data_IF_972125582415
#
_entry.id   IF_972125582415
#
_cell.length_a   1.000
_cell.length_b   1.000
_cell.length_c   1.000
_cell.angle_alpha   90.00
_cell.angle_beta   90.00
_cell.angle_gamma   90.00
#
_symmetry.space_group_name_H-M   'P 1'
#
loop_
_entity.id
_entity.type
_entity.pdbx_description
1 polymer ?
#
# COMPACT_ATOMS: atom_id res chain seq x y z
N UNK A 1 -15.76 -29.04 9.15
CA UNK A 1 -16.43 -28.29 9.30
C UNK A 1 -18.05 -28.82 9.35
N UNK A 2 -18.62 -29.26 9.03
CA UNK A 2 -20.05 -29.24 9.88
C UNK A 2 -20.71 -30.04 10.81
N UNK A 3 -19.56 -31.04 11.74
CA UNK A 3 -20.02 -31.39 12.69
C UNK A 3 -19.09 -30.71 13.79
N UNK A 4 -17.93 -29.55 13.86
CA UNK A 4 -17.64 -28.97 14.50
C UNK A 4 -18.57 -27.30 14.56
N UNK A 5 -19.39 -27.29 14.14
CA UNK A 5 -20.28 -26.40 13.98
C UNK A 5 -21.50 -26.60 14.36
N UNK A 6 -22.03 -28.01 14.46
CA UNK A 6 -23.03 -28.88 15.37
C UNK A 6 -22.40 -29.14 16.87
N UNK A 7 -21.20 -29.17 17.17
CA UNK A 7 -20.92 -29.44 18.36
C UNK A 7 -20.63 -27.85 19.47
N UNK A 8 -20.22 -26.97 18.69
CA UNK A 8 -19.96 -25.51 19.30
C UNK A 8 -21.04 -24.48 19.32
N UNK A 9 -22.11 -24.60 18.42
CA UNK A 9 -23.60 -23.81 18.23
C UNK A 9 -24.72 -24.45 17.90
N UNK A 10 -24.52 -25.57 17.72
CA UNK A 10 -25.92 -26.89 17.90
C UNK A 10 -26.89 -26.58 16.99
N UNK A 11 -25.96 -26.14 15.47
CA UNK A 11 -26.89 -25.66 14.42
C UNK A 11 -26.22 -26.93 13.51
N UNK A 12 -27.03 -27.53 12.56
CA UNK A 12 -27.06 -28.39 11.47
C UNK A 12 -26.43 -28.04 10.19
N UNK A 13 -25.55 -27.39 9.66
CA UNK A 13 -25.18 -26.92 8.35
C UNK A 13 -25.12 -28.31 7.16
N UNK A 14 -25.62 -28.45 6.41
CA UNK A 14 -25.61 -29.18 5.27
C UNK A 14 -24.18 -28.67 4.25
N UNK A 15 -23.79 -29.54 3.88
CA UNK A 15 -22.57 -29.64 2.95
C UNK A 15 -23.27 -28.82 1.66
N UNK A 16 -24.17 -28.50 1.13
CA UNK A 16 -25.11 -27.91 0.09
C UNK A 16 -25.28 -26.70 0.89
N UNK A 17 -25.30 -26.36 1.92
CA UNK A 17 -25.57 -24.97 2.75
C UNK A 17 -24.29 -24.14 2.64
N UNK A 18 -23.43 -25.05 2.84
CA UNK A 18 -22.03 -24.45 3.34
C UNK A 18 -21.71 -23.74 1.52
N UNK A 19 -21.69 -24.62 0.76
CA UNK A 19 -21.09 -24.56 -0.75
C UNK A 19 -22.19 -23.17 -1.27
N UNK A 20 -23.43 -23.36 -1.50
CA UNK A 20 -23.96 -22.10 -1.83
C UNK A 20 -24.07 -20.57 -1.16
N UNK A 21 -23.50 -21.27 0.92
CA UNK A 21 -22.87 -19.68 1.20
C UNK A 21 -21.31 -18.97 0.78
N UNK A 22 -20.84 -20.05 0.30
CA UNK A 22 -19.42 -19.90 -0.13
C UNK A 22 -19.49 -19.25 -1.42
N UNK A 23 -20.36 -20.27 -2.59
CA UNK A 23 -20.54 -19.47 -3.34
C UNK A 23 -21.14 -17.93 -3.67
N UNK A 24 -22.15 -17.45 -2.89
CA UNK A 24 -22.57 -16.13 -2.77
C UNK A 24 -21.00 -15.65 -2.26
N UNK A 25 -20.58 -15.48 -1.22
CA UNK A 25 -19.62 -14.96 -1.21
C UNK A 25 -18.56 -14.71 -2.09
N UNK A 26 -18.53 -15.52 -3.36
CA UNK A 26 -17.39 -15.63 -4.21
C UNK A 26 -18.02 -14.46 -5.22
N UNK A 27 -19.06 -14.55 -5.39
CA UNK A 27 -20.28 -13.50 -6.28
C UNK A 27 -19.63 -11.63 -5.67
N UNK A 28 -19.91 -12.14 -4.70
CA UNK A 28 -20.12 -10.53 -3.75
C UNK A 28 -18.50 -10.35 -4.17
N UNK A 29 -17.53 -11.13 -3.82
CA UNK A 29 -15.82 -10.87 -4.15
C UNK A 29 -15.69 -9.68 -5.23
N UNK A 30 -16.35 -11.35 -6.73
CA UNK A 30 -15.78 -10.81 -7.75
C UNK A 30 -16.81 -9.29 -8.23
N UNK A 31 -18.12 -9.10 -7.46
CA UNK A 31 -18.20 -7.99 -7.74
C UNK A 31 -17.79 -6.90 -6.96
N UNK A 32 -17.13 -7.25 -6.40
CA UNK A 32 -16.17 -5.95 -4.93
C UNK A 32 -15.19 -5.74 -5.70
N UNK A 33 -14.50 -6.76 -6.48
CA UNK A 33 -13.24 -6.20 -7.14
C UNK A 33 -13.20 -5.75 -8.68
N UNK A 34 -14.33 -5.74 -9.25
CA UNK A 34 -15.02 -5.40 -10.44
C UNK A 34 -15.67 -3.91 -10.18
N UNK A 35 -16.12 -3.74 -8.79
CA UNK A 35 -17.00 -1.98 -8.88
C UNK A 35 -16.33 -1.21 -9.31
N UNK A 36 -17.09 -0.12 -10.02
CA UNK A 36 -16.67 1.15 -10.31
C UNK A 36 -15.90 1.89 -8.83
N UNK A 37 -14.82 2.84 -9.18
CA UNK A 37 -14.40 3.60 -8.34
C UNK A 37 -14.47 5.43 -8.33
N UNK A 38 -13.83 5.66 -7.29
CA UNK A 38 -14.17 7.21 -7.45
C UNK A 38 -13.14 7.49 -8.57
N UNK A 39 -13.70 8.54 -9.25
CA UNK A 39 -12.51 9.00 -10.67
C UNK A 39 -11.68 9.73 -10.21
N UNK A 40 -10.83 10.30 -9.21
CA UNK A 40 -10.26 10.86 -8.32
C UNK A 40 -9.32 10.08 -7.11
N UNK A 41 -8.01 9.63 -6.98
CA UNK A 41 -7.85 9.94 -5.93
C UNK A 41 -6.27 11.10 -6.06
N UNK A 42 -6.26 11.56 -4.53
CA UNK A 42 -4.70 11.75 -4.28
C UNK A 42 -3.80 11.44 -3.99
N UNK A 43 -3.94 10.07 -3.53
CA UNK A 43 -2.76 9.19 -3.11
C UNK A 43 -3.30 7.91 -3.20
N UNK A 44 -2.28 7.00 -3.84
CA UNK A 44 -2.44 5.70 -4.24
C UNK A 44 -1.26 5.02 -2.94
N UNK A 45 -1.43 4.31 -2.28
CA UNK A 45 -0.50 3.30 -1.75
C UNK A 45 -0.58 1.53 -2.28
N UNK A 46 0.59 1.28 -2.84
CA UNK A 46 0.80 -0.10 -3.47
C UNK A 46 1.57 -1.21 -2.24
N UNK A 47 1.10 -2.22 -1.85
CA UNK A 47 2.11 -3.32 -0.95
C UNK A 47 1.72 -4.56 -1.38
N UNK A 48 2.37 -5.13 -1.11
CA UNK A 48 2.29 -6.68 -0.75
C UNK A 48 2.65 -8.04 -0.22
N UNK A 49 1.32 -9.03 0.12
CA UNK A 49 1.49 -9.86 0.91
C UNK A 49 1.94 -11.39 0.52
N UNK A 50 2.63 -11.61 1.33
CA UNK A 50 2.98 -13.42 0.91
C UNK A 50 2.16 -13.80 1.61
N UNK A 51 1.27 -14.63 1.02
CA UNK A 51 0.52 -15.63 1.55
C UNK A 51 0.69 -17.33 1.36
N UNK A 52 0.31 -17.91 2.30
CA UNK A 52 1.39 -19.15 1.67
C UNK A 52 -0.26 -20.15 1.30
N UNK A 53 -0.64 -20.60 -0.31
CA UNK A 53 -1.81 -21.36 -0.73
C UNK A 53 -0.45 -22.47 -1.22
N UNK A 54 -2.09 -23.82 -0.85
CA UNK A 54 -1.76 -25.28 -1.00
C UNK A 54 -2.83 -25.60 -1.81
N UNK A 55 -2.36 -25.51 -3.99
CA UNK A 55 -3.51 -25.83 -4.33
C UNK A 55 -2.61 -27.41 -4.98
N UNK A 56 -3.27 -28.18 -5.45
CA UNK A 56 -2.81 -29.50 -6.19
C UNK A 56 -1.78 -30.11 -5.30
N UNK A 57 -1.73 -30.27 -4.05
CA UNK A 57 -0.68 -30.80 -2.86
C UNK A 57 0.76 -29.90 -2.84
N UNK A 58 0.51 -28.96 -3.91
CA UNK A 58 1.82 -27.89 -3.61
C UNK A 58 1.37 -27.11 -2.85
N UNK A 59 2.51 -26.35 -1.74
CA UNK A 59 2.61 -25.24 -1.02
C UNK A 59 3.46 -24.35 -1.38
N UNK A 60 3.04 -23.02 -2.01
CA UNK A 60 4.20 -21.85 -2.23
C UNK A 60 3.23 -20.58 -1.60
N UNK A 61 3.98 -19.32 -1.37
CA UNK A 61 3.83 -18.11 -1.11
C UNK A 61 3.30 -17.41 -2.66
N UNK A 62 2.01 -17.15 -2.50
CA UNK A 62 1.46 -16.13 -3.54
C UNK A 62 1.43 -15.10 -3.13
N UNK A 63 1.81 -13.54 -4.13
CA UNK A 63 1.74 -12.34 -3.63
C UNK A 63 0.43 -12.19 -4.02
N UNK A 64 -0.03 -11.21 -3.25
CA UNK A 64 -0.98 -10.49 -3.48
C UNK A 64 -0.81 -9.00 -3.26
N UNK A 65 -1.43 -8.30 -3.96
CA UNK A 65 -0.90 -7.22 -4.12
C UNK A 65 -2.24 -6.22 -3.87
N UNK A 66 -1.88 -5.18 -2.59
CA UNK A 66 -3.34 -4.57 -2.44
C UNK A 66 -3.25 -3.08 -2.78
N UNK A 67 -3.55 -2.15 -3.32
CA UNK A 67 -3.75 -1.05 -3.15
C UNK A 67 -4.97 -0.88 -2.59
N UNK A 68 -4.37 0.80 -1.96
CA UNK A 68 -5.38 1.76 -0.83
C UNK A 68 -5.32 2.80 -1.72
N UNK A 69 -6.37 3.75 -1.87
CA UNK A 69 -6.60 5.28 -1.87
C UNK A 69 -6.63 6.09 -1.24
N UNK A 70 -6.89 7.64 -1.42
CA UNK A 70 -7.39 8.50 -0.87
C UNK A 70 -7.77 9.40 -1.67
N UNK A 71 -9.20 9.54 -1.47
CA UNK A 71 -9.91 10.53 -2.40
C UNK A 71 -9.98 11.65 -1.95
N UNK A 72 -10.56 12.13 -2.79
CA UNK A 72 -10.76 14.04 -2.81
C UNK A 72 -11.38 14.48 -1.95
N UNK A 73 -12.19 13.48 -0.74
CA UNK A 73 -12.49 13.99 0.28
C UNK A 73 -11.50 13.47 1.61
N UNK A 74 -10.69 13.26 1.18
CA UNK A 74 -9.66 12.80 2.00
C UNK A 74 -10.26 10.96 2.84
N UNK A 75 -10.83 10.19 2.03
CA UNK A 75 -11.23 9.01 2.73
C UNK A 75 -10.57 7.50 2.27
N UNK A 76 -10.20 7.08 2.98
CA UNK A 76 -9.86 5.71 2.37
C UNK A 76 -10.65 4.47 1.90
N UNK A 77 -9.81 3.86 0.79
CA UNK A 77 -10.22 2.87 0.74
C UNK A 77 -9.51 2.04 -0.06
N UNK A 78 -10.01 0.43 0.32
CA UNK A 78 -9.05 -0.51 -0.84
C UNK A 78 -9.52 -0.44 -2.46
N UNK A 79 -9.06 -0.27 -3.01
CA UNK A 79 -9.67 -0.54 -4.25
C UNK A 79 -9.02 -1.58 -4.88
N UNK A 80 -8.39 -2.56 -4.67
CA UNK A 80 -8.65 -4.10 -5.01
C UNK A 80 -7.37 -4.40 -4.52
N UNK A 81 -7.44 -6.01 -5.11
CA UNK A 81 -6.49 -6.95 -4.74
C UNK A 81 -6.23 -7.90 -5.93
N UNK A 82 -5.00 -7.94 -5.97
CA UNK A 82 -4.66 -8.47 -6.75
C UNK A 82 -3.32 -10.08 -6.35
N UNK A 83 -3.84 -11.15 -7.56
CA UNK A 83 -2.44 -11.61 -7.37
C UNK A 83 -1.85 -12.52 -8.45
N UNK A 84 -0.70 -12.33 -8.07
CA UNK A 84 0.05 -12.86 -9.18
C UNK A 84 1.56 -13.75 -8.87
N UNK A 85 1.91 -14.70 -9.86
CA UNK A 85 3.22 -15.37 -9.66
C UNK A 85 4.03 -15.05 -9.49
N UNK A 86 4.49 -13.50 -10.47
CA UNK A 86 5.92 -12.50 -10.77
C UNK A 86 5.22 -11.07 -10.84
N UNK A 87 5.86 -10.52 -9.88
CA UNK A 87 5.72 -9.03 -10.30
C UNK A 87 6.77 -8.66 -11.60
N UNK A 88 5.91 -8.14 -12.69
CA UNK A 88 6.34 -7.61 -13.32
C UNK A 88 5.88 -6.60 -14.10
N UNK A 89 6.68 -6.00 -15.11
CA UNK A 89 5.92 -4.51 -15.77
C UNK A 89 4.34 -4.63 -16.48
N UNK A 90 4.14 -5.69 -17.20
CA UNK A 90 3.27 -6.37 -18.12
C UNK A 90 2.01 -6.39 -16.34
N UNK A 91 2.43 -7.22 -15.42
CA UNK A 91 1.18 -7.37 -14.16
C UNK A 91 0.87 -6.16 -13.55
N UNK A 92 1.73 -5.02 -13.19
CA UNK A 92 1.61 -3.48 -13.25
C UNK A 92 0.76 -2.61 -14.09
N UNK A 93 1.06 -3.01 -15.40
CA UNK A 93 0.58 -2.45 -16.66
C UNK A 93 -1.27 -2.89 -15.90
N UNK A 94 -1.61 -3.89 -16.57
CA UNK A 94 -2.35 -4.61 -16.42
C UNK A 94 -3.35 -4.24 -15.01
N UNK A 95 -2.99 -3.96 -13.63
CA UNK A 95 -3.00 -3.45 -12.88
C UNK A 95 -3.89 -2.08 -12.85
N UNK A 96 -3.04 -1.27 -13.67
CA UNK A 96 -3.07 -0.02 -13.56
C UNK A 96 -4.53 0.07 -14.80
N UNK A 97 -4.29 -0.61 -15.53
CA UNK A 97 -5.30 -0.62 -16.75
C UNK A 97 -6.75 -1.12 -16.29
N UNK A 98 -7.05 -1.97 -15.29
CA UNK A 98 -8.07 -2.00 -14.77
C UNK A 98 -8.46 -1.11 -13.60
N UNK A 99 -7.57 -0.61 -12.96
CA UNK A 99 -7.87 0.79 -12.26
C UNK A 99 -8.58 1.67 -13.17
N UNK A 100 -7.74 1.59 -14.61
CA UNK A 100 -8.44 3.09 -15.50
C UNK A 100 -10.05 2.42 -16.12
N UNK A 101 -10.45 1.39 -15.86
CA UNK A 101 -11.59 0.80 -16.39
C UNK A 101 -12.70 0.39 -15.17
N UNK A 102 -12.25 0.71 -13.84
CA UNK A 102 -12.89 0.96 -13.51
C UNK A 102 -13.39 2.58 -12.69
N UNK A 103 -13.11 3.31 -13.40
CA UNK A 103 -13.61 4.33 -13.85
C UNK A 103 -12.52 5.75 -13.30
N UNK A 104 -11.43 4.84 -13.01
CA UNK A 104 -10.25 6.09 -12.25
C UNK A 104 -9.59 6.81 -13.63
N UNK A 105 -10.20 8.27 -13.40
CA UNK A 105 -9.49 9.22 -14.23
C UNK A 105 -8.35 10.28 -14.39
N UNK A 106 -7.94 10.46 -12.75
CA UNK A 106 -6.98 10.56 -12.19
C UNK A 106 -6.10 10.51 -11.18
N UNK A 107 -5.09 10.12 -10.59
CA UNK A 107 -4.39 10.38 -9.73
C UNK A 107 -3.34 11.16 -9.53
N UNK A 108 -2.81 11.54 -8.39
CA UNK A 108 -1.45 12.68 -8.18
C UNK A 108 -0.56 11.75 -7.73
N UNK A 109 -0.36 11.45 -6.79
CA UNK A 109 0.86 10.48 -6.54
C UNK A 109 0.58 8.98 -6.19
N UNK A 110 1.71 7.93 -6.51
CA UNK A 110 1.78 7.00 -6.08
C UNK A 110 2.78 6.54 -5.04
N UNK A 111 2.51 5.52 -4.19
CA UNK A 111 3.88 5.23 -3.36
C UNK A 111 3.61 3.62 -3.14
N UNK A 112 5.08 3.25 -3.92
CA UNK A 112 4.98 1.58 -4.05
C UNK A 112 6.32 1.31 -3.08
N UNK A 113 6.49 0.33 -2.75
CA UNK A 113 8.06 -0.51 -2.40
C UNK A 113 9.11 -0.25 -2.98
N UNK A 114 8.58 -0.13 -4.62
CA UNK A 114 10.20 0.51 -5.15
C UNK A 114 10.33 -0.72 -6.28
N UNK A 115 9.39 -1.93 -6.67
CA UNK A 115 9.66 -2.74 -7.55
C UNK A 115 9.66 -2.58 -9.41
N UNK A 116 10.30 -3.24 -9.56
CA UNK A 116 10.34 -3.37 -10.85
C UNK A 116 9.43 -3.10 -11.58
N UNK A 117 9.59 -1.98 -12.55
CA UNK A 117 8.11 -2.08 -13.57
C UNK A 117 6.99 -0.97 -13.00
N UNK A 118 7.09 -0.83 -11.69
CA UNK A 118 5.55 -0.14 -11.04
C UNK A 118 5.56 0.84 -12.13
N UNK A 119 6.57 2.11 -11.93
CA UNK A 119 6.59 2.98 -12.54
C UNK A 119 6.95 3.18 -13.53
N UNK A 120 7.23 2.53 -14.31
CA UNK A 120 7.35 2.78 -15.90
C UNK A 120 5.62 2.23 -16.71
N UNK A 121 5.16 1.07 -15.38
CA UNK A 121 3.69 1.05 -16.05
C UNK A 121 2.70 1.93 -15.16
N UNK A 122 3.48 2.81 -14.54
CA UNK A 122 2.55 3.77 -14.02
C UNK A 122 2.28 5.01 -14.83
N UNK A 123 3.39 5.36 -15.71
CA UNK A 123 3.71 6.42 -16.33
C UNK A 123 3.47 6.34 -17.84
N UNK A 124 2.78 4.93 -18.21
CA UNK A 124 2.26 4.28 -19.26
C UNK A 124 0.82 4.73 -19.24
N UNK A 125 0.10 4.47 -18.09
CA UNK A 125 -1.41 4.57 -17.90
C UNK A 125 -1.83 5.65 -17.23
N UNK A 126 -1.33 5.93 -16.33
CA UNK A 126 -1.67 7.76 -15.86
C UNK A 126 -0.08 8.45 -16.05
N UNK A 127 0.04 8.96 -16.94
CA UNK A 127 1.21 9.95 -17.49
C UNK A 127 1.76 10.67 -16.28
N UNK A 128 1.09 11.27 -15.73
CA UNK A 128 0.73 12.37 -15.14
C UNK A 128 0.31 12.60 -13.52
N UNK A 129 0.83 11.12 -13.01
CA UNK A 129 0.94 10.50 -11.55
C UNK A 129 2.37 10.72 -11.18
N UNK A 130 2.64 11.37 -9.99
CA UNK A 130 4.05 11.52 -9.31
C UNK A 130 4.19 9.84 -8.97
N UNK A 131 5.29 8.99 -9.18
CA UNK A 131 5.47 7.92 -8.32
C UNK A 131 6.54 8.34 -6.92
N UNK A 132 6.11 7.77 -6.13
CA UNK A 132 7.09 7.57 -4.91
C UNK A 132 7.56 6.26 -4.40
N UNK A 133 8.35 6.58 -3.64
CA UNK A 133 8.81 4.94 -2.84
C UNK A 133 8.86 5.33 -1.83
N UNK A 134 8.44 4.10 -1.04
CA UNK A 134 7.76 3.90 0.06
C UNK A 134 9.10 4.30 1.16
N UNK A 135 9.14 5.03 2.00
CA UNK A 135 10.25 5.40 3.07
C UNK A 135 10.71 4.52 3.72
N UNK A 136 9.06 4.15 4.37
CA UNK A 136 8.96 2.76 5.38
C UNK A 136 9.78 2.05 4.79
N UNK A 137 9.71 1.07 3.43
CA UNK A 137 10.53 -0.01 2.68
C UNK A 137 11.98 0.68 2.86
N UNK A 138 12.24 2.26 2.24
CA UNK A 138 13.63 2.35 2.22
C UNK A 138 14.26 1.94 4.19
N UNK A 139 13.72 2.56 5.28
CA UNK A 139 13.77 2.38 6.67
C UNK A 139 13.72 0.77 6.77
N UNK A 140 13.13 -0.27 6.59
CA UNK A 140 13.18 -1.64 6.62
C UNK A 140 14.20 -2.40 6.00
N UNK A 141 14.76 -1.58 4.70
CA UNK A 141 15.73 -2.61 4.50
C UNK A 141 17.07 -2.01 4.85
N UNK A 142 17.08 -0.64 5.20
CA UNK A 142 18.67 -0.21 6.29
C UNK A 142 18.31 -1.37 7.62
N UNK A 143 17.46 -1.51 7.98
CA UNK A 143 17.38 -2.77 9.06
C UNK A 143 17.95 -3.65 8.90
N UNK A 144 18.17 -4.52 7.90
CA UNK A 144 18.59 -5.66 6.99
C UNK A 144 20.13 -5.63 6.55
N UNK A 145 20.65 -4.59 6.73
CA UNK A 145 22.23 -4.31 6.62
C UNK A 145 22.79 -3.51 7.56
N UNK A 146 22.31 -2.93 8.44
CA UNK A 146 22.80 -2.12 9.49
C UNK A 146 22.95 -3.52 10.84
N UNK A 147 24.26 -2.70 11.64
CA UNK A 147 24.68 -3.65 12.93
C UNK A 147 23.72 -3.71 14.19
N UNK A 148 23.13 -4.38 14.27
CA UNK A 148 21.93 -4.44 15.60
C UNK A 148 22.52 -3.86 16.40
N UNK A 149 23.79 -3.55 16.85
CA UNK A 149 24.21 -2.12 18.33
C UNK A 149 24.02 -1.15 17.54
N UNK A 150 24.09 -0.83 16.17
CA UNK A 150 24.04 1.16 15.42
C UNK A 150 22.57 1.30 15.23
N UNK A 151 21.97 0.14 14.69
CA UNK A 151 20.57 0.23 13.67
C UNK A 151 19.73 1.27 14.34
N UNK A 152 19.31 1.17 15.72
CA UNK A 152 18.41 2.73 15.87
C UNK A 152 18.98 3.97 15.97
N UNK A 153 20.36 3.93 16.01
CA UNK A 153 20.83 5.40 16.00
C UNK A 153 20.76 5.54 14.57
N UNK A 154 21.78 4.37 13.50
CA UNK A 154 21.36 4.70 12.31
C UNK A 154 19.80 5.44 11.59
N UNK A 155 18.79 4.57 11.95
CA UNK A 155 17.46 4.95 11.64
C UNK A 155 17.48 6.24 12.23
N UNK A 156 17.44 6.51 13.43
CA UNK A 156 16.85 7.89 13.98
C UNK A 156 17.78 9.32 13.36
N UNK A 157 19.01 8.63 12.90
CA UNK A 157 20.08 9.73 11.67
C UNK A 157 19.23 9.83 10.42
N UNK A 158 18.77 8.87 9.74
CA UNK A 158 18.11 8.97 8.93
C UNK A 158 16.62 9.51 8.53
N UNK A 159 15.97 9.04 9.87
CA UNK A 159 14.93 10.18 10.05
C UNK A 159 14.62 11.50 10.02
N UNK A 160 16.51 12.01 10.45
CA UNK A 160 16.21 13.35 10.15
C UNK A 160 16.33 13.83 8.75
N UNK A 161 17.39 13.06 7.92
CA UNK A 161 17.65 13.41 6.45
C UNK A 161 15.75 13.41 5.73
N UNK A 162 14.88 12.55 5.72
CA UNK A 162 14.11 12.68 5.21
C UNK A 162 12.59 13.28 5.75
N UNK A 163 12.74 13.76 7.12
CA UNK A 163 12.09 14.32 7.62
C UNK A 163 12.44 16.19 7.90
N UNK A 164 13.70 16.18 6.83
CA UNK A 164 14.17 17.53 7.05
C UNK A 164 12.95 18.82 6.05
N UNK A 165 13.02 19.92 6.22
CA UNK A 165 12.07 20.86 6.49
C UNK A 165 12.07 21.07 4.55
N UNK A 166 13.58 21.69 4.00
CA UNK A 166 13.96 21.66 2.56
C UNK A 166 15.20 20.79 2.02
N UNK A 167 15.52 20.48 1.01
CA UNK A 167 15.86 19.85 0.64
C UNK A 167 17.78 20.12 0.76
N UNK A 168 18.25 21.55 1.17
CA UNK A 168 19.07 21.64 1.23
C UNK A 168 19.74 21.20 3.05
N UNK A 169 18.47 21.16 3.72
CA UNK A 169 18.71 20.71 5.18
C UNK A 169 19.02 18.97 4.99
N UNK A 170 18.34 18.62 4.16
CA UNK A 170 18.25 17.25 4.17
C UNK A 170 20.23 16.66 3.45
N UNK A 171 20.22 17.39 2.74
CA UNK A 171 21.61 17.14 2.29
C UNK A 171 22.97 17.40 3.15
N UNK A 172 22.14 18.48 3.91
CA UNK A 172 23.31 18.42 5.36
C UNK A 172 23.01 17.76 6.37
N UNK A 173 21.96 17.35 6.94
CA UNK A 173 22.13 15.85 7.47
C UNK A 173 22.26 15.00 6.68
N UNK A 174 22.09 14.53 5.41
CA UNK A 174 23.39 13.52 4.82
C UNK A 174 25.39 13.21 4.84
N UNK A 175 25.32 14.81 4.92
CA UNK A 175 26.58 14.68 5.09
C UNK A 175 26.67 14.56 6.63
N UNK A 176 26.30 15.09 7.69
CA UNK A 176 26.30 14.99 8.75
C UNK A 176 26.27 13.61 9.35
N UNK A 177 25.97 12.71 8.38
CA UNK A 177 25.69 10.67 8.46
C UNK A 177 26.69 10.33 7.93
N UNK A 178 27.32 11.02 7.14
CA UNK A 178 28.08 10.26 6.24
C UNK A 178 29.34 10.36 7.20
N UNK A 179 29.65 11.83 7.91
CA UNK A 179 30.67 11.31 8.32
C UNK A 179 30.70 10.63 10.03
N UNK A 180 29.69 10.83 10.43
CA UNK A 180 28.80 9.58 11.87
C UNK A 180 29.20 8.29 11.54
N UNK A 181 28.98 8.09 10.61
CA UNK A 181 28.98 6.35 9.96
C UNK A 181 29.87 6.05 8.71
N UNK A 182 30.87 7.04 9.15
CA UNK A 182 32.41 6.27 8.13
C UNK A 182 32.92 5.63 7.98
N UNK A 183 32.48 5.05 9.24
CA UNK A 183 33.54 3.26 9.53
C UNK A 183 32.26 2.31 9.14
N UNK A 184 30.97 2.68 8.18
CA UNK A 184 29.96 1.56 7.65
C UNK A 184 29.66 1.96 6.25
N UNK A 185 31.07 2.25 5.33
CA UNK A 185 30.44 2.68 3.93
C UNK A 185 29.43 1.86 2.95
N UNK A 186 29.16 0.44 3.38
CA UNK A 186 28.00 -0.14 2.90
C UNK A 186 26.76 0.79 3.34
N UNK A 187 26.37 1.43 4.83
CA UNK A 187 25.47 2.09 4.96
C UNK A 187 25.11 3.07 4.66
N UNK A 188 26.22 4.43 4.84
CA UNK A 188 26.32 5.14 4.02
C UNK A 188 26.22 5.17 2.19
N UNK A 189 26.78 4.34 1.32
CA UNK A 189 26.43 4.39 0.19
C UNK A 189 24.55 3.99 -0.03
N UNK A 190 24.14 3.10 0.83
CA UNK A 190 22.70 2.95 0.46
C UNK A 190 22.39 4.02 0.64
N UNK A 191 22.43 4.64 1.96
CA UNK A 191 21.69 6.14 2.31
C UNK A 191 21.53 7.26 1.27
N UNK A 192 23.06 7.43 0.77
CA UNK A 192 22.93 7.98 -0.49
C UNK A 192 22.45 7.67 -1.50
N UNK A 193 21.96 6.60 -1.92
CA UNK A 193 21.15 5.66 -3.25
C UNK A 193 19.74 6.30 -2.83
N UNK A 194 19.83 6.48 -1.47
CA UNK A 194 18.10 6.75 -0.94
C UNK A 194 17.77 7.99 -1.33
N UNK A 195 18.92 9.22 -1.34
CA UNK A 195 18.28 10.45 -1.21
C UNK A 195 17.31 10.68 -3.21
N UNK A 196 17.89 10.21 -4.09
CA UNK A 196 17.04 9.90 -5.11
C UNK A 196 15.65 9.87 -5.58
N UNK A 197 15.29 9.23 -4.02
CA UNK A 197 14.21 8.73 -3.75
C UNK A 197 13.59 9.68 -2.98
N UNK A 198 14.03 10.11 -2.16
CA UNK A 198 13.75 11.39 -1.21
C UNK A 198 13.55 12.71 -1.81
N UNK A 199 14.58 13.18 -2.37
CA UNK A 199 14.88 14.25 -3.38
C UNK A 199 13.31 14.95 -3.90
N UNK A 200 12.43 14.35 -4.72
CA UNK A 200 11.51 14.43 -4.70
C UNK A 200 10.06 15.00 -4.09
N UNK A 201 10.30 14.39 -2.88
CA UNK A 201 9.22 14.47 -1.80
C UNK A 201 9.63 16.08 -1.28
N UNK A 202 10.83 16.78 -1.69
CA UNK A 202 11.11 17.99 -1.21
C UNK A 202 10.48 19.13 -2.09
N UNK A 203 10.30 18.69 -2.98
CA UNK A 203 9.26 19.49 -3.91
C UNK A 203 7.85 20.09 -3.43
N UNK A 204 7.18 19.20 -2.61
CA UNK A 204 5.69 19.79 -2.08
C UNK A 204 5.86 19.92 -0.77
N UNK A 205 5.04 20.66 0.16
CA UNK A 205 4.42 21.04 1.22
C UNK A 205 5.13 20.06 2.33
N UNK A 206 4.87 20.46 3.77
CA UNK A 206 5.54 18.88 4.66
C UNK A 206 3.92 18.09 4.96
N UNK A 207 2.83 18.74 4.88
CA UNK A 207 1.58 17.85 4.84
C UNK A 207 1.35 16.91 4.09
N UNK A 208 1.40 17.23 2.63
CA UNK A 208 1.43 16.73 1.55
C UNK A 208 2.83 15.22 1.69
N UNK A 209 3.87 15.59 1.81
CA UNK A 209 4.58 15.23 2.50
C UNK A 209 4.66 14.16 3.50
N UNK A 210 4.24 14.39 4.41
CA UNK A 210 4.26 13.82 5.28
C UNK A 210 2.91 12.39 4.91
N UNK A 211 1.94 12.76 4.22
CA UNK A 211 0.48 11.99 3.49
C UNK A 211 1.51 10.74 2.56
N UNK A 212 2.22 11.40 2.08
CA UNK A 212 2.87 10.27 0.84
C UNK A 212 3.76 9.76 1.60
N UNK A 213 4.96 9.85 2.62
CA UNK A 213 5.52 9.38 3.01
C UNK A 213 5.06 8.79 4.54
N UNK A 214 4.03 8.92 5.46
CA UNK A 214 3.66 8.26 6.43
C UNK A 214 2.32 6.84 6.07
N UNK A 215 3.36 6.36 6.02
CA UNK A 215 2.93 4.56 5.33
C UNK A 215 1.53 4.03 6.02
N UNK A 216 1.25 4.97 7.06
CA UNK A 216 0.56 4.64 8.77
C UNK A 216 -1.37 4.09 8.29
N UNK A 217 -1.77 4.77 6.98
CA UNK A 217 -2.81 4.33 7.22
C UNK A 217 -2.64 3.09 5.79
N UNK A 218 -1.60 2.83 5.35
CA UNK A 218 -1.37 1.04 4.47
C UNK A 218 -0.55 0.69 5.15
N UNK A 219 0.07 1.04 6.32
CA UNK A 219 0.42 0.06 7.91
C UNK A 219 -0.69 -0.85 8.32
N UNK A 220 -1.53 0.03 9.11
CA UNK A 220 -2.26 -0.41 9.76
C UNK A 220 -3.62 -1.26 8.95
N UNK A 221 -3.95 -1.09 7.73
CA UNK A 221 -4.24 -1.96 6.93
C UNK A 221 -3.65 -2.94 6.72
N UNK A 222 -2.52 -3.27 6.09
CA UNK A 222 -1.65 -3.94 6.34
C UNK A 222 -1.35 -5.13 7.32
N UNK A 223 -1.49 -4.38 8.48
CA UNK A 223 -1.40 -5.40 9.83
C UNK A 223 -2.57 -5.84 9.94
N UNK A 224 -3.74 -5.28 9.72
CA UNK A 224 -4.79 -6.13 9.89
C UNK A 224 -5.18 -7.20 9.24
N UNK A 225 -4.99 -7.12 7.82
CA UNK A 225 -4.86 -8.33 7.11
C UNK A 225 -3.74 -9.20 7.44
N UNK A 226 -2.33 -9.30 7.77
CA UNK A 226 -1.44 -9.91 8.38
C UNK A 226 -2.20 -10.52 9.28
N UNK A 227 -2.64 -9.92 10.25
CA UNK A 227 -3.44 -10.70 11.11
C UNK A 227 -4.36 -11.95 11.23
N UNK A 228 -5.43 -11.50 9.54
CA UNK A 228 -5.81 -12.66 9.43
C UNK A 228 -5.90 -14.06 8.60
N UNK A 229 -4.61 -13.88 8.69
CA UNK A 229 -3.67 -14.45 7.40
C UNK A 229 -2.23 -15.57 7.74
N UNK A 230 -1.72 -14.31 9.04
CA UNK A 230 -0.42 -15.24 9.45
C UNK A 230 -0.80 -16.04 10.62
N UNK A 231 -2.77 -16.60 11.23
CA UNK A 231 -2.99 -17.33 11.89
C UNK A 231 -3.33 -18.66 11.24
N UNK A 232 -3.54 -18.84 9.94
CA UNK A 232 -3.44 -19.95 9.29
C UNK A 232 -2.07 -20.47 8.66
N UNK A 233 -1.50 -21.78 8.23
CA UNK A 233 -0.41 -22.49 7.85
C UNK A 233 -0.27 -22.27 6.51
N UNK A 234 -1.80 -22.66 6.01
CA UNK A 234 -1.64 -22.43 4.77
C UNK A 234 -3.27 -22.33 3.66
N UNK A 235 -3.66 -21.68 2.73
CA UNK A 235 -4.58 -21.92 2.45
C UNK A 235 -5.47 -22.51 1.18
N UNK A 236 -6.35 -23.23 1.41
CA UNK A 236 -6.71 -24.40 0.18
C UNK A 236 -6.92 -23.91 -1.35
N UNK A 237 -7.10 -22.39 -1.60
CA UNK A 237 -6.83 -21.62 -2.58
C UNK A 237 -6.92 -20.47 -2.63
N UNK A 238 -6.47 -19.37 -3.98
CA UNK A 238 -6.20 -18.23 -3.99
C UNK A 238 -7.82 -17.60 -3.50
N UNK A 239 -8.99 -18.13 -3.94
CA UNK A 239 -9.91 -17.39 -3.65
C UNK A 239 -10.72 -17.93 -2.31
N UNK A 240 -10.13 -18.25 -1.75
CA UNK A 240 -10.38 -18.43 0.04
C UNK A 240 -9.31 -17.39 0.55
N UNK A 241 -8.41 -16.98 0.53
CA UNK A 241 -7.62 -15.54 0.46
C UNK A 241 -8.41 -14.36 0.25
N UNK A 242 -8.85 -14.46 -0.86
CA UNK A 242 -9.96 -13.20 -1.66
C UNK A 242 -11.05 -12.92 -0.29
N UNK A 243 -11.94 -13.92 -0.04
CA UNK A 243 -12.75 -13.90 0.47
C UNK A 243 -12.25 -13.45 1.98
N UNK A 244 -11.13 -14.18 2.41
CA UNK A 244 -10.62 -13.79 3.80
C UNK A 244 -10.69 -12.15 4.02
N UNK A 245 -9.56 -11.86 3.00
CA UNK A 245 -9.46 -10.53 2.69
C UNK A 245 -10.19 -9.43 2.21
N UNK A 246 -11.18 -10.00 1.53
CA UNK A 246 -12.58 -8.87 1.72
C UNK A 246 -12.94 -8.97 2.89
N UNK A 247 -13.97 -9.98 3.49
CA UNK A 247 -14.28 -10.14 4.82
C UNK A 247 -13.85 -8.60 5.78
N UNK A 248 -12.44 -8.99 5.57
CA UNK A 248 -11.41 -8.07 6.77
C UNK A 248 -11.66 -6.74 6.16
N UNK A 249 -11.77 -6.22 5.03
CA UNK A 249 -11.42 -4.84 4.08
C UNK A 249 -12.88 -4.37 4.78
N UNK A 250 -14.16 -4.92 4.64
CA UNK A 250 -15.31 -4.66 5.03
C UNK A 250 -15.23 -4.14 6.65
N UNK A 251 -14.81 -5.14 7.30
CA UNK A 251 -14.29 -4.72 8.87
C UNK A 251 -14.04 -3.08 9.01
N UNK A 252 -12.56 -3.14 8.37
CA UNK A 252 -12.17 -1.58 8.28
C UNK A 252 -12.90 -0.68 7.79
N UNK A 253 -13.08 -1.27 6.59
CA UNK A 253 -13.94 0.16 6.03
C UNK A 253 -15.29 1.24 7.25
N UNK A 254 -15.83 0.00 7.94
CA UNK A 254 -16.64 0.51 9.21
C UNK A 254 -15.70 1.83 9.97
N UNK A 255 -14.42 1.53 9.83
CA UNK A 255 -13.37 2.13 10.83
C UNK A 255 -13.29 3.54 10.24
N UNK A 256 -13.17 3.60 8.86
CA UNK A 256 -12.86 4.56 8.27
C UNK A 256 -13.89 5.46 7.78
N UNK A 257 -14.66 6.10 9.08
CA UNK A 257 -15.55 7.03 8.74
C UNK A 257 -14.84 8.78 8.34
N UNK A 258 -13.57 8.64 8.82
CA UNK A 258 -13.01 9.97 9.00
C UNK A 258 -12.04 10.00 8.03
N UNK A 259 -11.92 11.56 7.25
CA UNK A 259 -10.61 11.83 6.38
C UNK A 259 -9.43 11.36 7.38
N UNK A 260 -8.25 11.27 6.48
CA UNK A 260 -6.50 11.49 6.83
C UNK A 260 -6.54 12.44 7.55
N UNK A 261 -5.20 12.23 8.70
CA UNK A 261 -5.25 13.43 9.45
C UNK A 261 -5.09 14.85 9.03
N UNK A 262 -5.07 15.85 9.07
CA UNK A 262 -4.75 17.11 8.42
C UNK A 262 -5.65 17.36 7.06
N UNK A 263 -6.35 16.30 6.24
CA UNK A 263 -6.61 16.53 4.83
C UNK A 263 -7.04 18.11 4.85
N UNK A 264 -8.00 18.89 5.79
CA UNK A 264 -7.68 20.31 5.41
C UNK A 264 -6.66 21.01 5.15
N UNK A 265 -5.56 20.95 5.37
CA UNK A 265 -4.72 21.33 4.85
C UNK A 265 -3.77 21.08 3.97
N UNK A 266 -4.20 19.40 3.88
CA UNK A 266 -3.70 19.11 2.50
C UNK A 266 -4.69 19.11 1.02
N UNK A 267 -5.88 19.17 1.46
CA UNK A 267 -6.19 19.86 0.07
C UNK A 267 -6.54 20.96 -0.20
N UNK A 268 -6.10 22.13 0.67
CA UNK A 268 -6.07 23.41 0.58
C UNK A 268 -4.40 23.59 -0.53
N UNK A 269 -3.67 23.06 0.12
CA UNK A 269 -2.22 22.54 -0.66
C UNK A 269 -2.01 21.99 -2.00
N UNK A 270 -3.32 21.00 -1.97
CA UNK A 270 -3.42 20.09 -3.73
C UNK A 270 -3.96 21.36 -4.23
N UNK A 271 -4.66 22.16 -3.56
CA UNK A 271 -5.46 23.03 -4.44
C UNK A 271 -5.05 23.90 -5.03
N UNK A 272 -3.76 24.27 -4.57
CA UNK A 272 -2.73 25.13 -4.90
C UNK A 272 -1.94 24.98 -5.84
N UNK A 273 -1.37 24.24 -5.80
CA UNK A 273 -0.25 23.12 -6.70
C UNK A 273 -1.23 22.43 -7.75
N UNK A 274 -2.27 21.94 -7.73
CA UNK A 274 -2.66 21.48 -8.85
C UNK A 274 -3.86 22.04 -9.67
N UNK A 275 -4.59 23.54 -8.89
CA UNK A 275 -6.12 24.43 -9.80
C UNK A 275 -6.76 23.12 -9.77
N UNK A 276 -7.37 23.73 -11.34
CA UNK A 276 -8.32 23.15 -12.08
C UNK A 276 -8.11 21.34 -12.02
N UNK A 277 -7.11 20.77 -12.10
CA UNK A 277 -6.90 19.35 -11.54
C UNK A 277 -7.34 18.61 -10.54
N UNK A 278 -7.38 19.19 -9.52
CA UNK A 278 -7.81 19.10 -8.06
C UNK A 278 -9.47 19.23 -8.06
N UNK A 279 -9.39 20.74 -8.38
CA UNK A 279 -10.86 21.46 -7.92
C UNK A 279 -11.78 20.62 -8.37
N UNK A 280 -11.70 20.29 -9.74
CA UNK A 280 -12.56 19.69 -10.01
C UNK A 280 -13.82 18.66 -9.83
N UNK A 281 -12.51 17.58 -8.95
CA UNK A 281 -13.33 16.68 -8.04
C UNK A 281 -13.99 16.84 -6.76
N UNK A 282 -14.02 18.37 -6.34
CA UNK A 282 -13.98 18.62 -4.99
C UNK A 282 -15.72 19.00 -4.55
N UNK A 283 -16.01 18.97 -6.29
CA UNK A 283 -17.59 18.94 -6.12
C UNK A 283 -18.73 17.62 -7.00
N UNK A 284 -17.69 16.84 -6.71
CA UNK A 284 -18.37 15.50 -7.01
C UNK A 284 -19.07 14.57 -5.92
#
# INVERSE_FOLDING_TARGET
>A
MSSALKEIYGVSISKDQISRFTDTITSVVDNWLSRPLNPFYAFLYADCLYIPVTEDLESDKKAFYVIIGVDCKGMKDVLGIWCDKTESATFWTSVFEDLKKREIDDILYTTSDGVAGFKGSLETVFPKTKAQRCVVHLVRNLYKICPKKEVTKIIQRFKKIYASTSLELAQLELENFKEEFSSMPKVVEKVEEYMQYLEPLFEVPEEIRKAIYTSNSIESVNSALRKVTNGKGSFSSVNSVYKLLYLRVEELKEKWNKPIPNWNKISIQLAEIYGKRFIKYLDI
#
